data_IF_606942157132
#
_entry.id   IF_606942157132
#
_cell.length_a   1.000
_cell.length_b   1.000
_cell.length_c   1.000
_cell.angle_alpha   90.00
_cell.angle_beta   90.00
_cell.angle_gamma   90.00
#
_symmetry.space_group_name_H-M   'P 1'
#
loop_
_entity.id
_entity.type
_entity.pdbx_description
1 polymer ?
#
# COMPACT_ATOMS: atom_id res chain seq x y z
N UNK A 1 3.89 -17.04 9.48
CA UNK A 1 3.95 -15.56 9.91
C UNK A 1 3.92 -15.24 8.97
N UNK A 2 3.97 -13.79 8.78
CA UNK A 2 3.72 -12.35 8.07
C UNK A 2 4.97 -12.64 6.90
N UNK A 3 4.74 -12.00 5.69
CA UNK A 3 6.16 -11.78 5.39
C UNK A 3 6.05 -10.26 3.99
N UNK A 4 6.30 -9.52 4.59
CA UNK A 4 6.44 -7.96 4.38
C UNK A 4 7.57 -7.24 3.66
N UNK A 5 6.97 -6.70 2.38
CA UNK A 5 7.77 -6.03 1.96
C UNK A 5 7.48 -4.42 1.96
N UNK A 6 8.69 -3.73 2.20
CA UNK A 6 9.00 -2.35 2.51
C UNK A 6 9.37 -1.55 0.87
N UNK A 7 8.46 -0.67 0.78
CA UNK A 7 8.90 0.29 -0.19
C UNK A 7 8.52 1.63 0.27
N UNK A 8 9.87 2.70 -0.25
CA UNK A 8 9.59 4.36 -0.33
C UNK A 8 9.19 5.19 -1.42
N UNK A 9 7.97 5.64 -0.67
CA UNK A 9 7.75 7.07 -1.44
C UNK A 9 7.50 6.80 -3.04
N UNK A 10 8.74 7.36 -3.87
CA UNK A 10 8.49 7.51 -5.61
C UNK A 10 8.14 5.98 -5.74
N UNK A 11 8.64 4.89 -4.85
CA UNK A 11 8.73 3.31 -5.41
C UNK A 11 7.28 3.18 -6.07
N UNK A 12 6.51 3.74 -5.23
CA UNK A 12 4.63 3.55 -5.41
C UNK A 12 4.39 3.67 -6.78
N UNK A 13 4.87 4.50 -7.77
CA UNK A 13 4.72 4.85 -9.30
C UNK A 13 5.46 3.79 -9.99
N UNK A 14 5.90 2.65 -9.74
CA UNK A 14 6.18 1.93 -10.76
C UNK A 14 5.83 0.74 -10.20
N UNK A 15 4.59 -0.03 -10.89
CA UNK A 15 4.38 -1.23 -10.65
C UNK A 15 5.22 -2.30 -10.75
N UNK A 16 6.14 -2.27 -11.78
CA UNK A 16 6.54 -3.88 -11.95
C UNK A 16 8.16 -4.18 -10.65
N UNK A 17 8.05 -2.85 -9.93
CA UNK A 17 8.82 -2.90 -8.68
C UNK A 17 8.13 -3.37 -7.04
N UNK A 18 7.34 -3.39 -7.30
CA UNK A 18 5.98 -4.05 -6.18
C UNK A 18 5.44 -5.24 -6.34
N UNK A 19 5.28 -5.53 -7.69
CA UNK A 19 5.05 -6.97 -8.40
C UNK A 19 5.31 -8.00 -6.98
N UNK A 20 4.19 -8.83 -6.80
CA UNK A 20 4.12 -9.62 -6.34
C UNK A 20 3.79 -10.49 -6.33
N UNK A 21 5.53 -11.40 -7.01
CA UNK A 21 5.29 -12.70 -7.69
C UNK A 21 5.50 -13.83 -6.54
N UNK A 22 4.33 -14.68 -7.12
CA UNK A 22 4.48 -16.34 -6.64
C UNK A 22 3.38 -15.83 -4.97
N UNK A 23 3.11 -14.69 -4.56
CA UNK A 23 2.71 -14.48 -2.98
C UNK A 23 3.77 -14.17 -2.24
N UNK A 24 4.86 -14.08 -2.38
CA UNK A 24 5.97 -13.80 -2.19
C UNK A 24 6.08 -12.74 -0.67
N UNK A 25 4.87 -12.05 -0.48
CA UNK A 25 4.49 -11.26 0.61
C UNK A 25 3.15 -11.32 0.92
N UNK A 26 2.99 -10.82 1.77
CA UNK A 26 1.59 -10.78 2.30
C UNK A 26 0.91 -8.70 2.88
N UNK A 27 1.82 -7.96 2.96
CA UNK A 27 1.63 -6.95 3.30
C UNK A 27 2.68 -5.75 3.03
N UNK A 28 2.48 -4.94 2.21
CA UNK A 28 3.20 -4.05 1.56
C UNK A 28 3.25 -2.81 2.35
N UNK A 29 4.39 -1.83 2.70
CA UNK A 29 3.94 -1.35 3.44
C UNK A 29 5.05 0.13 2.61
N UNK A 30 4.71 1.46 2.36
CA UNK A 30 4.99 2.33 2.14
C UNK A 30 5.28 4.01 3.06
N UNK A 31 6.27 3.90 3.14
CA UNK A 31 6.88 4.95 3.69
C UNK A 31 7.13 6.35 3.04
N UNK A 32 5.97 7.74 3.10
CA UNK A 32 6.34 8.79 2.24
C UNK A 32 6.51 10.15 2.69
N UNK A 33 6.97 11.03 2.08
CA UNK A 33 6.33 12.58 2.00
C UNK A 33 6.02 12.64 0.83
N UNK A 34 4.86 12.34 0.62
CA UNK A 34 3.76 12.46 -0.35
C UNK A 34 2.91 14.10 -0.48
N UNK A 35 3.13 14.95 -1.29
CA UNK A 35 2.82 16.24 -1.35
C UNK A 35 1.25 16.12 -1.52
N UNK A 36 0.66 17.35 -0.82
CA UNK A 36 -0.91 17.60 -1.38
C UNK A 36 -1.07 17.66 -2.54
N UNK A 37 -0.82 18.54 -3.74
CA UNK A 37 -1.12 18.26 -5.26
C UNK A 37 -1.15 17.04 -5.66
N UNK A 38 -0.07 16.02 -5.19
CA UNK A 38 -0.82 14.45 -5.65
C UNK A 38 -0.88 13.66 -4.94
N UNK A 39 -1.79 14.59 -4.14
CA UNK A 39 -3.02 13.33 -3.09
C UNK A 39 -3.56 12.43 -3.59
N UNK A 40 -4.16 12.77 -4.88
CA UNK A 40 -5.00 11.32 -5.77
C UNK A 40 -4.35 10.58 -6.06
N UNK A 41 -3.07 10.91 -6.33
CA UNK A 41 -2.09 9.84 -6.88
C UNK A 41 -1.75 8.76 -6.03
N UNK A 42 -1.36 8.75 -4.67
CA UNK A 42 -1.29 8.43 -3.47
C UNK A 42 -2.29 7.76 -3.41
N UNK A 43 -3.38 7.67 -2.82
CA UNK A 43 -4.53 7.21 -2.92
C UNK A 43 -5.23 6.17 -3.55
N UNK A 44 -4.99 6.83 -5.38
CA UNK A 44 -5.28 5.77 -6.18
C UNK A 44 -4.22 4.44 -5.91
N UNK A 45 -3.03 4.73 -6.04
CA UNK A 45 -1.85 3.82 -6.08
C UNK A 45 -1.84 3.07 -5.01
N UNK A 46 -1.79 3.12 -3.78
CA UNK A 46 -1.82 2.40 -2.80
C UNK A 46 -3.20 1.55 -2.85
N UNK A 47 -4.11 1.81 -3.59
CA UNK A 47 -5.69 1.11 -3.59
C UNK A 47 -5.15 -0.10 -5.00
N UNK A 48 -4.60 0.75 -5.79
CA UNK A 48 -4.22 -0.39 -7.49
C UNK A 48 -3.43 -1.67 -6.69
N UNK A 49 -2.38 -0.98 -5.94
CA UNK A 49 -1.40 -2.01 -5.30
C UNK A 49 -2.17 -3.39 -4.16
N UNK A 50 -2.86 -2.87 -3.76
CA UNK A 50 -3.54 -3.52 -3.25
C UNK A 50 -4.34 -4.98 -3.69
N UNK A 51 -4.78 -4.53 -5.09
CA UNK A 51 -5.97 -5.14 -5.95
C UNK A 51 -5.28 -5.71 -6.52
N UNK A 52 -4.30 -5.47 -7.09
CA UNK A 52 -3.46 -5.97 -8.24
C UNK A 52 -2.14 -7.00 -7.93
N UNK A 53 -1.83 -7.22 -6.78
CA UNK A 53 -1.45 -8.20 -5.50
C UNK A 53 -1.90 -9.04 -4.95
N UNK A 54 -2.83 -8.62 -4.51
CA UNK A 54 -3.88 -9.53 -3.59
C UNK A 54 -3.22 -9.45 -2.09
N UNK A 55 -3.05 -8.26 -1.73
CA UNK A 55 -2.15 -8.21 -0.49
C UNK A 55 -3.02 -6.91 0.34
N UNK A 56 -2.12 -7.52 1.65
CA UNK A 56 -2.49 -5.81 2.23
C UNK A 56 -1.61 -4.10 1.98
N UNK A 57 -1.93 -3.60 1.92
CA UNK A 57 -1.30 -2.47 1.35
C UNK A 57 -1.45 -1.53 2.78
N UNK A 58 0.04 -0.93 3.27
CA UNK A 58 -0.20 -0.05 4.36
C UNK A 58 0.47 1.46 3.72
N UNK A 59 0.05 2.48 3.78
CA UNK A 59 0.68 4.11 3.19
C UNK A 59 1.08 5.20 4.17
N UNK A 60 1.92 4.71 4.90
CA UNK A 60 1.95 6.30 6.25
C UNK A 60 3.02 7.23 5.41
N UNK A 61 2.29 8.22 5.13
CA UNK A 61 2.29 9.24 4.98
C UNK A 61 2.76 10.88 6.01
N UNK A 62 4.15 11.42 5.93
CA UNK A 62 4.19 13.00 7.05
C UNK A 62 3.22 14.07 6.63
N UNK A 63 2.82 14.60 7.65
CA UNK A 63 2.01 15.86 8.18
C UNK A 63 2.96 17.21 8.08
N UNK A 64 2.66 18.30 7.56
CA UNK A 64 3.51 19.18 8.02
C UNK A 64 3.92 19.95 6.47
N UNK A 65 4.81 21.25 6.68
CA UNK A 65 5.49 21.51 5.64
C UNK A 65 6.95 21.50 5.38
N UNK A 66 7.81 21.22 4.57
CA UNK A 66 9.34 21.18 4.39
C UNK A 66 9.85 22.43 3.88
N UNK A 67 11.47 22.32 4.03
CA UNK A 67 12.01 23.60 3.98
C UNK A 67 12.03 24.50 2.67
N UNK A 68 11.14 23.51 1.56
CA UNK A 68 11.05 24.04 0.37
C UNK A 68 9.33 24.44 0.59
N UNK A 69 8.71 24.40 0.93
CA UNK A 69 7.42 25.09 1.44
C UNK A 69 6.15 24.19 1.12
N UNK A 70 6.62 23.25 0.71
CA UNK A 70 5.69 22.21 0.17
C UNK A 70 5.04 21.59 1.30
N UNK A 71 3.53 21.34 1.26
CA UNK A 71 2.97 20.83 1.85
C UNK A 71 2.14 19.20 2.29
N UNK A 72 2.31 18.73 3.54
CA UNK A 72 1.63 17.41 3.65
C UNK A 72 0.28 17.64 4.28
N UNK A 73 -0.45 16.59 4.15
CA UNK A 73 -1.62 16.59 4.69
C UNK A 73 -1.99 15.05 5.19
N UNK A 74 -1.02 14.17 5.22
CA UNK A 74 -1.28 12.68 5.53
C UNK A 74 -1.93 12.00 4.70
N UNK A 75 -2.79 11.63 4.59
CA UNK A 75 -3.93 10.30 3.56
C UNK A 75 -3.18 8.74 4.41
N UNK A 76 -2.32 8.75 5.69
CA UNK A 76 -1.90 7.45 5.79
C UNK A 76 -3.36 6.06 6.26
N UNK A 77 -2.68 5.19 5.31
CA UNK A 77 -4.45 4.05 5.51
C UNK A 77 -3.72 2.99 4.69
N UNK A 78 -4.63 1.93 5.28
CA UNK A 78 -4.57 0.59 4.86
C UNK A 78 -5.80 -0.30 4.46
N UNK A 79 -5.21 -0.80 3.25
CA UNK A 79 -6.28 -1.37 2.23
C UNK A 79 -6.46 -2.70 2.54
N UNK A 80 -7.40 -3.46 2.77
CA UNK A 80 -7.70 -4.92 2.27
C UNK A 80 -6.94 -5.39 1.05
N UNK A 81 -6.87 -6.85 0.46
CA UNK A 81 -6.64 -7.26 -0.68
C UNK A 81 -7.90 -7.14 -1.75
N UNK A 82 -9.18 -6.76 -1.06
CA UNK A 82 -9.85 -6.29 -1.68
C UNK A 82 -10.17 -5.06 -1.96
N UNK A 83 -9.54 -4.04 -1.71
CA UNK A 83 -9.31 -2.71 -2.27
C UNK A 83 -10.13 -1.97 -0.96
N UNK A 84 -10.49 -2.58 0.17
CA UNK A 84 -11.46 -1.73 0.89
C UNK A 84 -10.10 -0.41 1.42
N UNK A 85 -10.79 0.25 2.21
CA UNK A 85 -10.33 1.37 3.43
C UNK A 85 -10.47 0.65 4.69
N UNK A 86 -9.72 -0.53 5.29
CA UNK A 86 -9.65 -0.98 6.58
C UNK A 86 -9.26 -0.41 8.04
N UNK A 87 -8.22 0.96 7.19
CA UNK A 87 -7.76 2.11 8.23
C UNK A 87 -7.71 2.99 7.98
N UNK A 88 -7.52 4.02 8.40
CA UNK A 88 -7.15 5.74 8.04
C UNK A 88 -6.45 6.42 9.26
N UNK A 89 -5.70 7.29 9.42
CA UNK A 89 -5.78 8.34 9.91
C UNK A 89 -5.99 9.90 9.51
N UNK A 90 -6.68 10.51 10.59
CA UNK A 90 -7.00 11.96 10.36
C UNK A 90 -6.33 12.44 9.40
N UNK A 91 -6.48 13.62 7.98
CA UNK A 91 -5.47 14.21 7.68
C UNK A 91 -5.31 15.48 8.51
N UNK A 92 -4.12 16.00 8.07
CA UNK A 92 -3.29 16.79 9.11
C UNK A 92 -2.93 16.64 10.95
N UNK A 93 -2.94 15.59 10.81
CA UNK A 93 -2.50 15.34 12.50
C UNK A 93 -1.36 14.22 12.36
N UNK A 94 -0.68 14.58 13.40
CA UNK A 94 0.34 13.78 13.88
C UNK A 94 -0.70 12.81 14.88
N UNK A 95 -0.22 11.58 14.73
CA UNK A 95 -0.09 10.01 15.61
C UNK A 95 0.23 9.11 15.66
N UNK A 96 -0.96 7.89 16.43
CA UNK A 96 -0.79 6.51 16.03
C UNK A 96 -2.40 5.73 15.62
N UNK A 97 -2.49 4.89 14.65
CA UNK A 97 -3.56 4.04 14.64
C UNK A 97 -3.21 2.41 14.49
N UNK A 98 -3.60 1.87 15.02
CA UNK A 98 -3.76 0.62 15.15
C UNK A 98 -4.93 -0.54 14.19
N UNK A 99 -4.49 -0.92 13.61
CA UNK A 99 -4.86 -1.74 12.50
C UNK A 99 -4.81 -3.22 12.47
N UNK A 100 -6.17 -4.28 13.01
CA UNK A 100 -5.96 -5.64 12.95
C UNK A 100 -5.61 -6.01 11.23
N UNK A 101 -5.02 -6.85 11.30
CA UNK A 101 -4.76 -7.75 9.73
C UNK A 101 -5.08 -9.28 9.80
N UNK A 102 -6.02 -9.50 8.98
CA UNK A 102 -5.90 -11.60 8.98
C UNK A 102 -5.36 -12.03 7.98
N UNK A 103 -4.36 -13.09 8.25
CA UNK A 103 -3.45 -13.39 7.33
C UNK A 103 -4.65 -14.66 6.88
N UNK A 104 -5.39 -15.62 7.54
CA UNK A 104 -6.08 -16.55 6.99
C UNK A 104 -7.12 -15.90 6.28
N UNK A 105 -7.86 -15.21 6.12
CA UNK A 105 -9.09 -14.18 5.34
C UNK A 105 -7.73 -13.78 4.09
N UNK A 106 -6.85 -13.53 4.03
CA UNK A 106 -5.71 -13.18 2.70
C UNK A 106 -5.54 -14.47 2.39
N UNK A 107 -4.98 -15.62 2.99
CA UNK A 107 -4.72 -16.55 2.16
C UNK A 107 -6.22 -17.34 1.97
N UNK A 108 -7.37 -17.51 2.33
CA UNK A 108 -8.45 -17.73 1.91
C UNK A 108 -8.85 -17.25 0.52
N UNK A 109 -8.39 -15.72 0.47
CA UNK A 109 -8.98 -14.85 -1.17
C UNK A 109 -7.87 -15.57 -2.14
N UNK A 110 -6.80 -15.64 -1.70
CA UNK A 110 -5.70 -15.71 -2.86
C UNK A 110 -6.55 -17.43 -3.14
N UNK A 111 -6.67 -18.49 -2.13
CA UNK A 111 -7.02 -20.00 -2.76
C UNK A 111 -7.87 -19.73 -3.98
N UNK A 112 -9.44 -19.05 -3.26
CA UNK A 112 -10.70 -18.95 -3.88
C UNK A 112 -10.54 -18.08 -5.34
N UNK A 113 -9.43 -17.39 -5.45
CA UNK A 113 -9.64 -16.57 -6.78
C UNK A 113 -7.61 -16.44 -7.01
N UNK A 114 -7.13 -17.50 -7.44
CA UNK A 114 -5.71 -17.24 -7.45
C UNK A 114 -5.34 -16.74 -9.04
N UNK A 115 -5.32 -15.48 -9.12
CA UNK A 115 -5.00 -14.74 -11.01
C UNK A 115 -3.95 -14.74 -10.42
N UNK A 116 -2.57 -14.53 -9.48
CA UNK A 116 -1.11 -14.87 -9.32
C UNK A 116 -1.10 -16.06 -10.36
N UNK A 117 -1.45 -17.08 -10.31
CA UNK A 117 -1.26 -18.28 -11.31
C UNK A 117 -1.42 -17.69 -12.66
N UNK A 118 -2.42 -17.10 -13.42
CA UNK A 118 -2.34 -16.42 -14.60
C UNK A 118 -1.65 -15.50 -15.03
N UNK A 119 -0.48 -14.58 -13.85
CA UNK A 119 0.91 -14.24 -14.29
C UNK A 119 1.71 -14.75 -15.49
N UNK A 120 1.98 -14.14 -16.29
CA UNK A 120 3.09 -14.21 -16.86
C UNK A 120 4.82 -14.23 -16.25
N UNK A 121 5.60 -14.78 -17.01
CA UNK A 121 6.91 -14.34 -16.10
C UNK A 121 7.75 -13.57 -17.47
N UNK A 122 8.51 -12.49 -17.03
CA UNK A 122 8.66 -11.53 -17.99
C UNK A 122 10.41 -11.23 -17.20
N UNK A 123 11.41 -10.46 -17.59
CA UNK A 123 12.28 -9.97 -17.38
C UNK A 123 12.27 -8.86 -18.03
N UNK A 124 13.32 -7.72 -17.18
CA UNK A 124 13.18 -6.74 -17.31
C UNK A 124 15.04 -6.55 -18.25
#
# INVERSE_FOLDING_TARGET
GWNICLLVCYDLRFPVWSRNVGNEYDLLIYVANWPIPRRLVWDTLLRARALENQCYVCGVNRVGTDGYQLSYNGGSKVYSAFGEEIGSFPDEKEGIATVSLNLNTLNQFREKFPVWKDADEFHL
#
